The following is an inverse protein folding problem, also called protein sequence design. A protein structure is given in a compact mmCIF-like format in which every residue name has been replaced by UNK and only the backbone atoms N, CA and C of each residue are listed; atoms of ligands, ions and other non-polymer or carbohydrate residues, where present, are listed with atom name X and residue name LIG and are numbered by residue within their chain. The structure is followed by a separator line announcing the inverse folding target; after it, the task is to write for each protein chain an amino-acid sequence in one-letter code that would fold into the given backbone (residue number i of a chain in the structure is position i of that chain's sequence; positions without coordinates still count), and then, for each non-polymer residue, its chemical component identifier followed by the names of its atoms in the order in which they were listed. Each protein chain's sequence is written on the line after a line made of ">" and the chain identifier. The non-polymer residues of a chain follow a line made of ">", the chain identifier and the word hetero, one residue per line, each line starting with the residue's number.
data_IF_307478144117
#
_entry.id   IF_307478144117
#
_cell.length_a   1.000
_cell.length_b   1.000
_cell.length_c   1.000
_cell.angle_alpha   90.00
_cell.angle_beta   90.00
_cell.angle_gamma   90.00
#
_symmetry.space_group_name_H-M   'P 1'
#
loop_
_entity.id
_entity.type
_entity.pdbx_description
1 polymer ?
#
# COMPACT_ATOMS: atom_id res chain seq x y z
N UNK A 1 21.35 -6.36 -15.27
CA UNK A 1 20.79 -4.92 -15.22
C UNK A 1 19.33 -5.33 -14.60
N UNK A 2 19.35 -4.16 -13.79
CA UNK A 2 17.88 -4.28 -12.85
C UNK A 2 17.05 -4.39 -13.61
N UNK A 3 16.14 -5.34 -13.02
CA UNK A 3 14.35 -5.55 -13.90
C UNK A 3 13.68 -6.10 -13.05
N UNK A 4 12.42 -5.47 -13.74
CA UNK A 4 11.11 -5.70 -12.88
C UNK A 4 10.98 -7.39 -12.65
N UNK A 5 11.12 -8.30 -13.16
CA UNK A 5 11.17 -9.62 -13.17
C UNK A 5 12.00 -10.27 -12.02
N UNK A 6 13.54 -9.49 -12.48
CA UNK A 6 14.05 -9.15 -10.88
C UNK A 6 13.68 -9.14 -9.66
N UNK A 7 12.83 -7.80 -9.63
CA UNK A 7 12.28 -7.24 -8.54
C UNK A 7 11.50 -8.50 -8.05
N UNK A 8 10.25 -9.10 -8.93
CA UNK A 8 9.34 -9.89 -8.75
C UNK A 8 9.66 -11.22 -8.40
N UNK A 9 11.05 -11.88 -8.77
CA UNK A 9 11.18 -13.28 -8.72
C UNK A 9 11.96 -12.87 -6.62
N UNK A 10 12.33 -11.67 -6.48
CA UNK A 10 12.95 -11.96 -5.53
C UNK A 10 12.27 -11.53 -4.52
N UNK A 11 10.80 -10.44 -4.51
CA UNK A 11 9.40 -10.36 -3.73
C UNK A 11 8.76 -11.85 -3.31
N UNK A 12 8.64 -12.95 -4.33
CA UNK A 12 8.08 -14.09 -4.12
C UNK A 12 8.83 -14.81 -3.26
N UNK A 13 10.22 -14.92 -3.19
CA UNK A 13 10.84 -15.59 -1.82
C UNK A 13 10.39 -14.87 -0.60
N UNK A 14 9.86 -14.32 -0.40
CA UNK A 14 9.65 -13.54 0.70
C UNK A 14 7.63 -13.72 1.45
N UNK A 15 7.39 -14.64 0.14
CA UNK A 15 5.95 -14.83 0.74
C UNK A 15 5.90 -15.75 2.01
N UNK A 16 5.46 -15.44 2.95
CA UNK A 16 4.86 -16.02 4.06
C UNK A 16 5.81 -15.74 5.23
N UNK A 17 6.66 -14.78 5.05
CA UNK A 17 7.34 -13.74 6.06
C UNK A 17 6.61 -13.02 7.09
N UNK A 18 6.42 -12.97 8.12
CA UNK A 18 5.78 -11.76 9.04
C UNK A 18 5.82 -10.42 9.07
N UNK A 19 4.73 -9.77 9.09
CA UNK A 19 4.49 -8.22 9.21
C UNK A 19 4.79 -7.60 10.18
N UNK A 20 5.78 -6.78 10.62
CA UNK A 20 5.66 -5.86 11.26
C UNK A 20 6.04 -4.14 11.28
N UNK A 21 6.09 -3.35 12.03
CA UNK A 21 6.79 -1.72 11.04
C UNK A 21 7.87 -1.54 11.89
N UNK A 22 8.70 -1.84 11.11
CA UNK A 22 10.37 -1.97 11.47
C UNK A 22 10.80 -1.04 10.58
N UNK A 23 12.45 -0.42 10.98
CA UNK A 23 13.43 0.08 9.55
C UNK A 23 14.12 -1.01 9.56
N UNK A 24 13.91 -1.53 8.10
CA UNK A 24 14.35 -2.62 7.51
C UNK A 24 16.25 -2.17 6.85
N UNK A 25 17.12 -2.68 7.23
CA UNK A 25 18.43 -2.26 6.47
C UNK A 25 18.18 -2.56 5.22
N UNK A 26 18.04 -1.73 4.37
CA UNK A 26 18.14 -1.78 2.64
C UNK A 26 19.32 -2.91 2.21
N UNK A 27 21.01 -2.36 2.71
CA UNK A 27 21.69 -3.23 2.18
C UNK A 27 22.39 -4.67 3.01
N UNK A 28 20.71 -4.87 3.22
CA UNK A 28 21.23 -6.37 4.19
C UNK A 28 20.67 -7.23 3.02
N UNK A 29 20.81 -7.99 2.32
CA UNK A 29 20.67 -8.85 0.63
C UNK A 29 19.97 -9.74 2.09
N UNK A 30 20.25 -10.27 3.32
CA UNK A 30 20.47 -11.72 3.52
C UNK A 30 19.17 -11.21 4.92
N UNK A 31 18.06 -10.35 5.01
CA UNK A 31 17.04 -10.00 5.63
C UNK A 31 15.48 -10.68 5.45
N UNK A 32 15.46 -11.57 6.32
CA UNK A 32 14.02 -12.24 6.33
C UNK A 32 12.74 -11.96 7.09
N UNK A 33 12.81 -10.79 7.24
CA UNK A 33 11.58 -10.05 7.56
C UNK A 33 11.60 -9.69 9.25
N UNK A 34 10.78 -9.31 9.75
CA UNK A 34 9.44 -8.62 9.28
C UNK A 34 9.15 -7.38 8.81
N UNK A 35 8.70 -7.57 8.29
CA UNK A 35 8.17 -6.38 6.72
C UNK A 35 7.08 -5.79 7.43
N UNK A 36 7.38 -4.08 6.56
CA UNK A 36 5.75 -3.45 6.40
C UNK A 36 5.94 -3.36 4.76
N UNK A 37 4.85 -2.76 4.47
CA UNK A 37 4.71 -2.71 3.34
C UNK A 37 5.94 -1.40 2.19
N UNK A 38 6.27 -0.56 2.72
CA UNK A 38 7.19 0.42 2.08
C UNK A 38 8.46 -0.09 2.20
N UNK A 39 8.90 -0.54 3.27
CA UNK A 39 10.27 -1.29 3.89
C UNK A 39 10.87 -2.06 2.95
N UNK A 40 9.77 -3.05 2.86
CA UNK A 40 9.76 -4.66 1.63
C UNK A 40 10.19 -3.90 0.28
N UNK A 41 9.34 -3.11 0.28
CA UNK A 41 9.55 -2.38 -1.50
C UNK A 41 10.62 -1.74 -1.50
N UNK A 42 11.10 -0.28 -0.44
CA UNK A 42 12.25 0.40 -0.71
C UNK A 42 13.44 -1.22 -0.75
N UNK A 43 13.18 -1.92 -0.15
CA UNK A 43 14.13 -3.17 0.05
C UNK A 43 14.59 -3.87 -1.20
N UNK A 44 13.62 -3.99 -2.23
CA UNK A 44 13.51 -4.79 -2.95
C UNK A 44 14.18 -4.05 -4.21
N UNK A 45 14.03 -2.69 -4.25
CA UNK A 45 14.22 -1.79 -5.12
C UNK A 45 15.70 -1.32 -5.09
N UNK A 46 16.24 -1.57 -3.48
CA UNK A 46 17.46 -1.37 -3.37
C UNK A 46 18.53 -2.73 -3.56
N UNK A 47 17.94 -3.96 -3.35
CA UNK A 47 18.45 -4.92 -3.82
C UNK A 47 18.72 -5.24 -5.52
N UNK A 48 17.78 -4.88 -6.04
CA UNK A 48 17.87 -4.90 -7.74
C UNK A 48 18.70 -3.72 -8.16
N UNK A 49 18.72 -2.69 -7.94
CA UNK A 49 19.39 -1.85 -8.59
C UNK A 49 19.33 -0.60 -7.73
N UNK A 50 20.07 -0.98 -6.93
CA UNK A 50 21.11 -0.05 -5.70
C UNK A 50 20.62 1.39 -5.33
N UNK A 51 18.95 1.68 -5.82
CA UNK A 51 18.97 2.89 -5.28
C UNK A 51 17.84 2.77 -4.09
N UNK A 52 17.90 3.80 -3.20
CA UNK A 52 17.54 4.18 -2.09
C UNK A 52 16.29 5.07 -2.91
N UNK A 53 14.92 4.43 -2.85
CA UNK A 53 13.55 5.25 -3.24
C UNK A 53 12.66 4.96 -2.22
N UNK A 54 11.71 5.99 -1.79
CA UNK A 54 10.99 5.61 -0.94
C UNK A 54 11.07 6.24 0.24
N UNK A 55 12.49 6.37 0.47
CA UNK A 55 12.93 6.78 1.85
C UNK A 55 12.87 8.25 1.98
N UNK A 56 12.70 8.01 3.64
CA UNK A 56 12.95 9.71 4.04
C UNK A 56 14.05 10.15 4.05
N UNK A 57 15.20 10.01 4.03
CA UNK A 57 16.42 10.21 3.12
C UNK A 57 17.30 9.27 2.45
N UNK A 58 17.36 9.86 0.93
CA UNK A 58 17.22 8.48 0.05
C UNK A 58 19.27 8.56 -0.40
N UNK A 59 19.40 9.79 0.06
CA UNK A 59 20.85 10.25 0.41
C UNK A 59 21.95 9.31 1.64
N UNK A 60 21.27 9.03 2.55
CA UNK A 60 21.67 8.79 4.08
C UNK A 60 22.37 6.86 3.53
N UNK A 61 23.05 6.64 4.76
CA UNK A 61 23.11 5.30 4.92
C UNK A 61 21.80 4.72 4.59
N UNK A 62 22.09 3.46 3.41
CA UNK A 62 20.86 2.46 3.34
C UNK A 62 20.60 1.29 4.66
N UNK A 63 21.41 0.98 5.75
CA UNK A 63 21.39 0.36 6.57
C UNK A 63 20.57 1.39 7.75
N UNK A 64 19.99 2.30 7.60
CA UNK A 64 19.16 3.42 8.42
C UNK A 64 18.12 4.16 8.01
N UNK A 65 17.87 3.64 6.44
CA UNK A 65 16.84 4.91 5.61
C UNK A 65 15.40 3.77 5.89
N UNK A 66 15.27 5.17 6.54
CA UNK A 66 13.61 4.68 7.03
C UNK A 66 12.16 5.11 6.03
N UNK A 67 11.83 4.13 5.23
CA UNK A 67 10.80 3.97 4.06
C UNK A 67 9.47 4.56 4.61
N UNK A 68 8.66 4.79 3.60
CA UNK A 68 7.30 5.35 4.42
C UNK A 68 6.33 5.46 2.77
N UNK A 69 5.75 5.27 3.17
CA UNK A 69 4.59 5.92 1.34
C UNK A 69 4.28 7.11 1.50
N UNK A 70 4.70 8.00 2.54
CA UNK A 70 4.53 9.51 1.90
C UNK A 70 5.76 9.83 1.28
N UNK A 71 6.94 9.28 1.52
CA UNK A 71 7.98 9.46 1.41
C UNK A 71 8.22 8.43 -0.41
N UNK A 72 7.32 7.97 -0.52
CA UNK A 72 7.50 7.12 -1.65
C UNK A 72 6.99 8.05 -2.81
N UNK A 73 5.22 8.70 -2.06
CA UNK A 73 4.70 9.70 -2.73
C UNK A 73 5.72 10.91 -3.68
N UNK A 74 6.44 11.33 -2.69
CA UNK A 74 6.91 12.45 -2.93
C UNK A 74 7.77 12.10 -4.18
N UNK A 75 8.68 10.71 -3.85
CA UNK A 75 9.69 10.69 -4.80
C UNK A 75 9.04 9.94 -6.00
N UNK A 76 7.60 9.43 -6.05
CA UNK A 76 7.07 9.02 -7.49
C UNK A 76 6.83 10.35 -8.48
N UNK A 77 6.55 11.20 -7.50
CA UNK A 77 6.02 12.83 -8.41
C UNK A 77 7.39 14.00 -8.74
N UNK A 78 8.48 13.57 -7.94
CA UNK A 78 9.72 14.37 -8.21
C UNK A 78 10.54 13.59 -9.21
N UNK A 79 10.67 12.28 -9.11
CA UNK A 79 11.91 11.19 -9.76
C UNK A 79 11.02 9.95 -10.72
N UNK A 80 9.78 9.55 -10.22
CA UNK A 80 9.24 8.19 -10.85
C UNK A 80 8.97 8.45 -11.84
N UNK A 81 8.97 7.64 -12.71
CA UNK A 81 7.60 7.86 -14.05
C UNK A 81 6.22 7.30 -13.83
N UNK A 82 5.56 8.12 -13.41
CA UNK A 82 4.31 7.74 -12.85
C UNK A 82 3.30 7.44 -14.28
N UNK A 83 2.33 6.09 -13.98
CA UNK A 83 1.77 5.58 -14.84
C UNK A 83 0.27 4.88 -14.59
N UNK A 84 -0.58 5.16 -15.40
CA UNK A 84 -1.76 4.70 -15.08
C UNK A 84 -1.78 3.25 -14.37
N UNK A 85 -2.91 2.87 -13.62
CA UNK A 85 -2.82 2.07 -12.15
C UNK A 85 -3.02 0.65 -13.39
N UNK A 86 -3.97 0.81 -14.37
CA UNK A 86 -4.03 -0.46 -15.56
C UNK A 86 -2.46 -0.68 -16.22
N UNK A 87 -2.25 0.35 -16.65
CA UNK A 87 -0.21 -0.16 -17.20
C UNK A 87 0.44 -0.57 -16.25
N UNK A 88 0.58 -0.11 -15.10
CA UNK A 88 1.32 -0.68 -13.90
C UNK A 88 1.22 -2.34 -13.77
N UNK A 89 -0.53 -2.45 -13.55
CA UNK A 89 -0.70 -3.63 -12.88
C UNK A 89 -0.62 -4.60 -14.69
N UNK A 90 -0.49 -4.29 -15.48
CA UNK A 90 -0.07 -5.07 -16.74
C UNK A 90 1.88 -5.14 -16.75
N UNK A 91 2.27 -4.61 -16.32
CA UNK A 91 3.99 -4.32 -15.96
C UNK A 91 4.56 -5.32 -14.86
N UNK A 92 5.35 -6.50 -15.30
CA UNK A 92 6.23 -7.08 -14.31
C UNK A 92 6.87 -6.35 -13.59
N UNK A 93 6.89 -5.93 -12.13
CA UNK A 93 7.72 -5.41 -11.17
C UNK A 93 7.10 -4.37 -11.63
N UNK A 94 5.83 -3.58 -11.95
CA UNK A 94 4.88 -2.22 -11.78
C UNK A 94 4.54 -1.83 -10.44
N UNK A 95 4.42 -0.97 -10.34
CA UNK A 95 4.38 -0.36 -8.75
C UNK A 95 3.39 0.26 -8.56
N UNK A 96 2.29 -0.45 -7.65
CA UNK A 96 0.96 0.63 -7.16
C UNK A 96 1.39 0.93 -5.63
N UNK A 97 0.76 2.61 -6.02
CA UNK A 97 0.95 2.90 -4.53
C UNK A 97 -0.41 3.66 -4.24
N UNK A 98 -1.14 4.00 -3.42
CA UNK A 98 -2.31 4.72 -2.40
C UNK A 98 -1.65 5.53 -1.57
N UNK A 99 -1.71 6.18 -1.73
CA UNK A 99 -1.36 8.17 -1.31
C UNK A 99 -1.60 7.55 0.79
N UNK A 100 -0.83 7.96 1.24
CA UNK A 100 -0.95 8.59 2.96
C UNK A 100 -2.60 9.46 2.39
N UNK A 101 -3.79 9.69 3.46
CA UNK A 101 -4.59 10.16 2.74
C UNK A 101 -4.37 11.83 3.73
N UNK A 102 -3.36 11.68 4.45
CA UNK A 102 -3.03 12.95 5.25
C UNK A 102 -1.31 12.84 5.82
N UNK A 103 -0.85 13.82 5.79
CA UNK A 103 0.93 13.61 6.04
C UNK A 103 0.96 13.27 7.93
N UNK A 104 1.83 11.99 7.39
CA UNK A 104 2.30 11.07 8.72
C UNK A 104 1.37 10.07 8.65
N UNK A 105 0.14 9.92 8.08
CA UNK A 105 -0.93 8.63 7.77
C UNK A 105 0.15 7.38 6.73
N UNK A 106 -0.72 6.07 7.29
CA UNK A 106 0.22 5.18 6.32
C UNK A 106 -0.55 5.07 5.06
N UNK A 107 0.02 4.99 3.50
CA UNK A 107 -0.80 4.46 2.20
C UNK A 107 -0.65 3.10 2.20
N UNK A 108 -0.43 2.16 1.13
CA UNK A 108 -0.29 1.24 0.69
C UNK A 108 0.44 1.13 -0.55
N UNK A 109 1.60 0.06 -0.74
CA UNK A 109 2.00 0.01 -2.05
C UNK A 109 2.61 -1.70 -2.15
N UNK A 110 2.67 -2.15 -2.99
CA UNK A 110 2.73 -3.02 -4.52
C UNK A 110 3.32 -3.37 -5.10
N UNK A 111 4.03 -4.50 -5.22
CA UNK A 111 4.45 -5.16 -6.51
C UNK A 111 3.75 -5.63 -7.51
N UNK A 112 3.42 -5.27 -8.79
CA UNK A 112 2.65 -5.77 -9.31
C UNK A 112 3.59 -7.33 -10.51
N UNK A 113 2.57 -8.15 -10.73
CA UNK A 113 2.97 -9.46 -11.38
C UNK A 113 2.80 -9.75 -13.04
N UNK A 114 2.63 -8.58 -13.73
CA UNK A 114 2.00 -8.34 -14.57
C UNK A 114 0.72 -8.57 -15.20
N UNK A 115 -0.05 -9.52 -14.38
CA UNK A 115 -1.43 -10.64 -14.74
C UNK A 115 -2.09 -9.80 -13.53
N UNK A 116 -2.08 -9.07 -13.37
CA UNK A 116 -3.53 -8.18 -12.21
C UNK A 116 -3.17 -8.57 -10.12
N UNK A 117 -2.55 -9.55 -10.73
CA UNK A 117 -1.14 -10.03 -9.63
C UNK A 117 -0.45 -8.89 -8.76
N UNK A 118 -0.50 -8.92 -7.45
CA UNK A 118 0.48 -8.48 -6.88
C UNK A 118 1.47 -9.34 -5.75
N UNK A 119 2.44 -8.83 -5.27
CA UNK A 119 3.43 -9.43 -4.04
C UNK A 119 3.59 -8.13 -3.30
N UNK A 120 3.25 -8.54 -1.77
CA UNK A 120 3.16 -7.48 -1.14
C UNK A 120 3.21 -8.08 0.56
N UNK A 121 3.82 -6.54 1.23
CA UNK A 121 3.51 -7.17 2.74
C UNK A 121 2.33 -6.32 3.26
N UNK A 122 1.25 -7.61 3.73
CA UNK A 122 -0.30 -7.04 3.50
C UNK A 122 -0.33 -6.25 5.01
N UNK A 123 0.19 -6.54 6.13
CA UNK A 123 -0.14 -6.59 7.53
C UNK A 123 -0.39 -7.83 7.98
N UNK A 124 -0.32 -7.33 9.71
CA UNK A 124 0.03 -8.47 10.76
C UNK A 124 -0.92 -9.95 10.38
N UNK A 125 -2.18 -9.73 9.68
CA UNK A 125 -3.13 -10.94 9.73
C UNK A 125 -2.61 -12.01 8.51
N UNK A 126 -1.88 -11.19 7.72
CA UNK A 126 -1.17 -11.96 6.01
C UNK A 126 0.06 -11.77 5.86
N UNK A 127 0.79 -10.98 6.49
CA UNK A 127 2.55 -11.37 5.78
C UNK A 127 2.77 -10.70 4.59
N UNK A 128 4.19 -11.09 4.02
CA UNK A 128 4.27 -11.10 3.23
C UNK A 128 3.32 -11.95 1.84
N UNK A 129 2.16 -11.94 1.18
CA UNK A 129 1.75 -12.40 0.36
C UNK A 129 1.44 -12.10 -1.31
N UNK A 130 1.22 -12.99 -1.84
CA UNK A 130 0.38 -12.61 -3.10
C UNK A 130 -0.96 -12.60 -3.16
N UNK A 131 -1.40 -11.58 -3.97
CA UNK A 131 -2.66 -10.90 -3.67
C UNK A 131 -3.40 -10.34 -5.53
N UNK A 132 -3.92 -9.52 -4.98
CA UNK A 132 -4.86 -8.72 -6.70
C UNK A 132 -4.75 -6.85 -6.14
N UNK A 133 -4.27 -6.55 -7.56
CA UNK A 133 -4.76 -5.27 -7.70
C UNK A 133 -6.38 -4.98 -7.87
N UNK A 134 -7.30 -6.03 -7.74
CA UNK A 134 -8.55 -5.72 -7.80
C UNK A 134 -9.44 -5.51 -6.20
N UNK A 135 -10.06 -4.91 -6.42
CA UNK A 135 -11.41 -4.55 -5.66
C UNK A 135 -10.77 -3.67 -4.46
N UNK A 136 -9.50 -3.20 -4.73
CA UNK A 136 -8.97 -2.16 -4.25
C UNK A 136 -8.41 -0.47 -4.31
N UNK A 137 -8.25 0.43 -3.96
CA UNK A 137 -8.42 1.88 -4.36
C UNK A 137 -6.32 1.71 -4.58
N UNK A 138 -6.30 2.31 -5.85
CA UNK A 138 -4.90 2.75 -6.48
C UNK A 138 -4.82 3.97 -6.87
N UNK A 139 -3.75 4.84 -6.35
CA UNK A 139 -3.78 6.34 -7.03
C UNK A 139 -2.93 6.62 -7.84
N UNK A 140 -1.76 5.66 -8.45
CA UNK A 140 -0.53 5.74 -9.64
C UNK A 140 -0.35 4.34 -9.31
N UNK A 141 0.23 4.36 -10.59
CA UNK A 141 1.19 3.21 -10.95
C UNK A 141 2.53 4.08 -11.16
N UNK A 142 3.63 3.53 -10.47
CA UNK A 142 5.10 3.87 -10.53
C UNK A 142 6.06 3.29 -11.47
N UNK A 143 7.05 3.47 -12.26
CA UNK A 143 8.17 3.08 -12.90
C UNK A 143 9.24 3.59 -12.12
N UNK A 144 10.22 2.68 -12.14
CA UNK A 144 11.79 3.85 -11.28
C UNK A 144 12.59 3.65 -12.41
N UNK A 145 13.20 4.96 -12.69
CA UNK A 145 14.41 5.07 -13.53
C UNK A 145 15.50 4.50 -13.41
N UNK A 146 15.65 3.66 -14.26
CA UNK A 146 17.00 2.47 -14.33
C UNK A 146 16.84 1.25 -13.93
N UNK A 147 15.18 0.85 -13.46
CA UNK A 147 15.19 -0.44 -13.82
C UNK A 147 14.19 -0.76 -14.91
N UNK A 148 14.91 -1.88 -15.73
CA UNK A 148 14.32 -1.81 -17.17
C UNK A 148 12.61 -2.94 -16.77
N UNK A 149 11.98 -2.64 -17.64
CA UNK A 149 10.57 -3.06 -17.09
C UNK A 149 10.10 -3.98 -18.87
N UNK A 150 9.67 -4.75 -18.44
CA UNK A 150 8.97 -5.46 -19.76
C UNK A 150 7.33 -4.85 -20.02
N UNK A 151 7.38 -4.05 -20.61
CA UNK A 151 6.25 -2.69 -20.55
C UNK A 151 4.96 -4.05 -21.20
N UNK A 152 3.94 -4.01 -20.77
CA UNK A 152 3.03 -4.67 -21.53
C UNK A 152 1.94 -3.44 -22.14
N UNK A 153 2.33 -4.01 -23.35
CA UNK A 153 1.35 -3.27 -24.68
C UNK A 153 0.40 -2.89 -24.65
N UNK A 154 -0.38 -3.55 -23.66
CA UNK A 154 -2.33 -3.45 -23.16
C UNK A 154 -2.24 -3.52 -21.85
N UNK A 155 -2.96 -1.95 -21.20
CA UNK A 155 -3.20 -2.10 -20.06
C UNK A 155 -4.32 -3.38 -19.65
N UNK A 156 -4.17 -4.00 -18.59
CA UNK A 156 -4.75 -4.52 -17.87
C UNK A 156 -6.11 -3.96 -17.33
N UNK A 157 -7.30 -4.07 -17.30
CA UNK A 157 -8.74 -3.39 -16.73
C UNK A 157 -8.12 -3.71 -15.03
N UNK A 158 -8.03 -2.85 -14.64
CA UNK A 158 -8.51 -2.77 -12.96
C UNK A 158 -9.73 -2.53 -12.19
N UNK A 159 -10.85 -3.72 -11.87
CA UNK A 159 -11.44 -3.61 -11.03
C UNK A 159 -11.39 -2.62 -10.22
N UNK A 160 -11.84 -1.63 -10.13
CA UNK A 160 -11.82 -1.09 -8.49
C UNK A 160 -12.92 -1.12 -7.55
N UNK A 161 -13.13 -0.31 -6.66
CA UNK A 161 -14.30 -0.50 -5.72
C UNK A 161 -15.87 0.50 -6.10
N UNK A 162 -16.54 0.15 -5.77
CA UNK A 162 -17.68 1.33 -6.44
C UNK A 162 -17.40 2.05 -5.22
N UNK A 163 -17.50 1.94 -3.95
CA UNK A 163 -17.74 2.73 -3.03
C UNK A 163 -16.30 2.46 -1.59
N UNK A 164 -15.44 3.81 -1.84
CA UNK A 164 -14.03 3.92 -1.07
C UNK A 164 -14.50 5.00 0.28
N UNK A 165 -14.55 4.74 1.53
CA UNK A 165 -14.53 5.67 2.25
C UNK A 165 -13.26 6.38 3.04
N UNK A 166 -12.76 7.77 2.87
CA UNK A 166 -11.53 8.27 3.36
C UNK A 166 -11.45 9.81 3.17
N UNK A 167 -10.98 10.16 4.07
CA UNK A 167 -10.47 11.77 4.04
C UNK A 167 -9.95 12.20 2.48
N UNK A 168 -11.09 12.59 1.96
CA UNK A 168 -10.95 13.73 0.79
C UNK A 168 -11.96 12.69 -0.39
N UNK A 169 -12.27 11.74 0.02
CA UNK A 169 -13.20 11.08 -1.01
C UNK A 169 -14.51 12.28 -1.77
N UNK A 170 -14.61 12.16 -2.60
CA UNK A 170 -15.95 12.64 -2.88
C UNK A 170 -17.38 12.52 -3.12
N UNK A 171 -17.66 11.30 -2.78
CA UNK A 171 -18.49 10.43 -2.65
C UNK A 171 -19.11 9.38 -1.67
N UNK A 172 -18.87 10.30 -0.62
CA UNK A 172 -19.03 9.69 0.43
C UNK A 172 -20.44 9.67 1.07
N UNK A 173 -21.54 8.76 0.87
CA UNK A 173 -23.12 9.01 1.58
C UNK A 173 -23.07 8.75 3.18
N UNK A 174 -23.41 10.06 3.37
CA UNK A 174 -23.86 10.02 5.03
C UNK A 174 -24.15 9.15 5.73
N UNK A 175 -25.14 7.94 5.15
CA UNK A 175 -25.90 7.14 5.80
C UNK A 175 -24.89 5.75 5.96
N UNK A 176 -24.15 5.62 5.04
CA UNK A 176 -23.23 4.47 5.03
C UNK A 176 -21.95 5.07 6.18
N UNK A 177 -21.77 6.12 6.28
CA UNK A 177 -20.63 7.01 7.22
C UNK A 177 -21.38 6.19 8.38
N UNK A 178 -22.49 6.83 8.57
CA UNK A 178 -22.74 6.39 9.85
C UNK A 178 -23.09 4.99 10.21
N UNK A 179 -23.20 4.15 9.29
CA UNK A 179 -23.33 2.76 9.36
C UNK A 179 -21.89 2.45 9.71
N UNK A 180 -20.41 2.99 9.20
CA UNK A 180 -19.15 2.83 9.61
C UNK A 180 -18.90 3.51 11.09
N UNK A 181 -19.11 4.42 11.48
CA UNK A 181 -19.01 4.98 12.38
C UNK A 181 -19.64 4.14 13.73
N UNK A 182 -21.10 3.79 13.82
CA UNK A 182 -22.29 2.90 14.91
C UNK A 182 -21.03 1.36 14.49
N UNK A 183 -20.41 0.85 13.30
CA UNK A 183 -19.36 -0.24 13.52
C UNK A 183 -18.06 -0.24 14.44
N UNK A 184 -17.67 0.66 14.37
CA UNK A 184 -16.61 0.73 15.04
C UNK A 184 -16.50 1.11 16.68
N UNK A 185 -17.70 2.11 16.75
CA UNK A 185 -17.85 2.20 17.97
C UNK A 185 -19.10 1.26 18.95
N UNK A 186 -19.64 0.44 18.27
CA UNK A 186 -20.03 -1.00 19.03
C UNK A 186 -18.50 -2.06 19.04
N UNK A 187 -17.24 -2.15 17.94
CA UNK A 187 -16.57 -2.56 18.37
C UNK A 187 -15.29 -2.37 19.23
N UNK A 188 -16.03 -1.26 19.63
CA UNK A 188 -15.06 -0.23 20.85
C UNK A 188 -14.20 0.59 20.62
N UNK A 189 -14.27 1.06 19.08
CA UNK A 189 -13.10 2.22 18.72
C UNK A 189 -13.73 3.33 18.84
N UNK A 190 -13.74 4.93 19.05
CA UNK A 190 -13.79 6.12 19.03
C UNK A 190 -13.88 6.48 18.11
N UNK A 191 -14.99 6.73 16.86
CA UNK A 191 -15.31 7.13 15.89
C UNK A 191 -15.25 9.10 16.20
N UNK A 192 -15.49 9.52 17.28
CA UNK A 192 -16.40 10.33 17.65
C UNK A 192 -17.86 10.54 17.29
N UNK A 193 -17.92 11.85 16.89
CA UNK A 193 -20.15 11.78 17.12
C UNK A 193 -20.10 10.76 15.76
N UNK A 194 -21.14 10.21 15.87
CA UNK A 194 -22.30 9.51 14.68
C UNK A 194 -23.12 10.56 14.44
N UNK A 195 -22.53 11.21 13.24
CA UNK A 195 -22.97 12.60 12.36
C UNK A 195 -23.09 11.82 10.82
N UNK A 196 -22.38 11.15 10.41
CA UNK A 196 -22.35 10.51 8.89
C UNK A 196 -21.00 11.73 8.37
N UNK A 197 -20.09 12.13 9.01
CA UNK A 197 -19.07 12.77 8.27
C UNK A 197 -17.74 12.14 9.19
N UNK A 198 -16.87 11.78 7.26
CA UNK A 198 -15.83 11.13 7.84
C UNK A 198 -14.44 11.83 8.01
N UNK A 199 -14.10 12.45 9.22
CA UNK A 199 -13.40 13.40 9.69
C UNK A 199 -12.20 12.54 10.23
N UNK A 200 -11.00 13.24 11.01
CA UNK A 200 -9.94 11.99 11.59
C UNK A 200 -10.70 11.85 12.43
N UNK A 201 -11.09 11.56 13.76
CA UNK A 201 -11.87 10.65 14.36
C UNK A 201 -12.12 9.59 13.83
N UNK A 202 -13.12 9.21 12.90
CA UNK A 202 -13.60 8.46 11.96
C UNK A 202 -12.39 7.80 11.27
N UNK A 203 -11.10 8.54 10.36
CA UNK A 203 -10.05 7.80 9.84
C UNK A 203 -9.11 7.02 11.00
N UNK A 204 -9.06 7.65 12.14
CA UNK A 204 -7.94 7.50 13.14
C UNK A 204 -8.51 5.98 13.86
N UNK A 205 -10.06 6.08 14.09
CA UNK A 205 -10.54 5.07 14.84
C UNK A 205 -10.38 3.63 13.43
N UNK A 206 -10.80 3.79 12.42
CA UNK A 206 -10.89 3.16 10.98
C UNK A 206 -9.22 2.26 11.25
N UNK A 207 -8.26 3.31 11.25
CA UNK A 207 -6.74 2.79 11.13
C UNK A 207 -6.52 1.99 12.60
N UNK A 208 -7.06 2.26 13.57
CA UNK A 208 -7.16 1.30 14.83
C UNK A 208 -7.33 -0.21 14.72
N UNK A 209 -8.62 0.27 14.59
CA UNK A 209 -9.84 -1.04 14.04
C UNK A 209 -8.82 -2.19 13.07
N UNK A 210 -8.61 -1.69 11.89
CA UNK A 210 -7.14 -2.15 11.08
C UNK A 210 -6.07 -2.72 11.97
N UNK A 211 -5.17 -2.25 12.78
CA UNK A 211 -4.17 -2.77 13.30
C UNK A 211 -4.60 -3.81 14.37
N UNK A 212 -5.41 -3.80 14.82
CA UNK A 212 -6.44 -4.92 16.05
C UNK A 212 -6.53 -6.09 14.98
N UNK A 213 -6.98 -5.56 13.83
CA UNK A 213 -7.29 -6.80 12.82
C UNK A 213 -6.44 -7.39 12.05
N UNK A 214 -5.30 -6.66 12.02
CA UNK A 214 -3.95 -7.14 11.28
C UNK A 214 -4.48 -7.06 9.68
N UNK A 215 -5.17 -5.74 9.63
CA UNK A 215 -5.48 -5.42 8.44
C UNK A 215 -4.64 -3.90 7.69
N UNK A 216 -4.35 -3.93 6.41
CA UNK A 216 -3.62 -2.38 5.94
C UNK A 216 -4.31 -1.34 6.67
N UNK A 217 -3.45 -0.41 7.16
CA UNK A 217 -3.73 0.57 8.64
C UNK A 217 -3.34 1.49 7.87
N UNK A 218 -4.34 2.20 6.94
CA UNK A 218 -4.43 3.35 6.17
C UNK A 218 -5.61 4.25 6.13
N UNK A 219 -6.42 4.00 6.92
CA UNK A 219 -7.77 4.48 7.29
C UNK A 219 -8.99 4.55 6.49
N UNK A 220 -8.86 3.67 5.58
CA UNK A 220 -9.70 3.60 4.37
C UNK A 220 -10.50 2.71 4.89
N UNK A 221 -11.90 2.91 3.97
CA UNK A 221 -12.71 1.70 4.32
C UNK A 221 -13.21 1.42 3.06
N UNK A 222 -12.53 0.61 2.38
CA UNK A 222 -12.69 -0.45 1.31
C UNK A 222 -13.68 -1.56 1.66
N UNK A 223 -13.60 -2.51 0.61
CA UNK A 223 -14.37 -3.71 0.58
C UNK A 223 -14.25 -5.14 1.71
N UNK A 224 -12.68 -4.82 2.06
CA UNK A 224 -11.78 -5.33 2.96
C UNK A 224 -12.31 -5.37 4.30
N UNK A 225 -11.90 -3.97 4.41
CA UNK A 225 -12.56 -3.15 6.04
C UNK A 225 -13.92 -3.13 5.91
N UNK A 226 -14.41 -3.40 5.13
CA UNK A 226 -16.24 -3.08 5.53
C UNK A 226 -16.59 -4.34 5.86
N UNK A 227 -15.96 -6.09 5.11
CA UNK A 227 -16.17 -7.26 5.56
C UNK A 227 -15.87 -7.23 7.35
N UNK A 228 -14.39 -6.61 7.51
CA UNK A 228 -14.42 -7.32 8.88
C UNK A 228 -15.04 -6.43 10.01
N UNK A 229 -15.63 -5.29 9.75
CA UNK A 229 -16.44 -4.62 9.89
C UNK A 229 -17.62 -5.04 10.65
N UNK A 230 -17.88 -5.97 9.45
CA UNK A 230 -19.77 -6.42 9.00
C UNK A 230 -20.54 -5.91 8.53
N UNK A 231 -20.15 -4.97 7.39
CA UNK A 231 -21.18 -4.15 6.83
C UNK A 231 -20.87 -3.94 5.48
N UNK A 232 -21.74 -3.69 4.91
CA UNK A 232 -21.62 -3.41 3.27
C UNK A 232 -21.89 -1.82 2.92
N UNK A 233 -20.80 -1.81 1.67
CA UNK A 233 -20.44 -0.46 1.03
C UNK A 233 -21.56 -0.89 -0.25
#
# INVERSE_FOLDING_TARGET
>A
MSTGNGMLKLAKRHIGEQYNHVVVPKNNSNWHGPWDCAEFMSWLVFQDAGILYGCIDNSGNPAFADAYTGAWQQDSLKRGIRIPVEQAAATVGGILLRFPPNPGAMGHIVLCDGKGGTVEAKGVKFGVVADTVHNRRWDTGVLIPGIFYDSAVVPLPVKQPSHVYFIGASNMEPDVVITIQQALFQLGFDPGPIDGIYGDKTAAAVAAFQQVNGLVVDGEVGPQTATELGITL
#
